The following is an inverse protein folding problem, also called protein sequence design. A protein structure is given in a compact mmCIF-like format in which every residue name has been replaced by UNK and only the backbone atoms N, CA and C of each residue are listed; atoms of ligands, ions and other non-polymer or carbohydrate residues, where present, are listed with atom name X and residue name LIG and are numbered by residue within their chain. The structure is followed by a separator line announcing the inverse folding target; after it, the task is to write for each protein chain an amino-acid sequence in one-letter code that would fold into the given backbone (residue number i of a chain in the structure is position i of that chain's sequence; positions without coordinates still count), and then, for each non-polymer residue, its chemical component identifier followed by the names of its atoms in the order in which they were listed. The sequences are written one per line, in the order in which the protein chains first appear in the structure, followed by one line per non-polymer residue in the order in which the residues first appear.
data_IF_125461637197
#
_entry.id   IF_125461637197
#
_cell.length_a   1.000
_cell.length_b   1.000
_cell.length_c   1.000
_cell.angle_alpha   90.00
_cell.angle_beta   90.00
_cell.angle_gamma   90.00
#
_symmetry.space_group_name_H-M   'P 1'
#
loop_
_entity.id
_entity.type
_entity.pdbx_description
1 polymer ?
#
# COMPACT_ATOMS: atom_id res chain seq x y z
N UNK A 1 -12.15 -25.75 10.44
CA UNK A 1 -11.40 -26.03 9.97
C UNK A 1 -11.69 -25.28 9.51
N UNK A 2 -11.79 -24.85 8.89
CA UNK A 2 -10.92 -24.46 8.43
C UNK A 2 -10.78 -23.53 8.32
N UNK A 3 -10.93 -22.72 9.19
CA UNK A 3 -11.04 -21.27 9.53
C UNK A 3 -9.80 -20.64 9.47
N UNK A 4 -8.98 -21.33 9.29
CA UNK A 4 -7.60 -21.04 8.94
C UNK A 4 -7.55 -19.98 7.67
N UNK A 5 -8.09 -20.27 7.09
CA UNK A 5 -8.10 -19.61 5.99
C UNK A 5 -8.41 -18.20 6.43
N UNK A 6 -9.75 -17.81 6.73
CA UNK A 6 -9.43 -16.72 7.44
C UNK A 6 -8.60 -15.76 7.83
N UNK A 7 -7.65 -16.56 8.42
CA UNK A 7 -7.07 -15.97 9.45
C UNK A 7 -5.75 -15.88 8.26
N UNK A 8 -5.48 -16.54 7.15
CA UNK A 8 -4.40 -16.51 6.50
C UNK A 8 -4.90 -14.93 5.72
N UNK A 9 -5.95 -14.49 5.49
CA UNK A 9 -6.39 -13.12 4.62
C UNK A 9 -6.31 -12.00 5.16
N UNK A 10 -5.40 -12.03 6.94
CA UNK A 10 -5.38 -11.22 7.66
C UNK A 10 -4.10 -10.21 7.46
N UNK A 11 -3.35 -10.39 6.07
CA UNK A 11 -1.63 -9.88 5.56
C UNK A 11 -1.90 -8.05 5.41
N UNK A 12 -1.39 -7.59 6.63
CA UNK A 12 -1.40 -5.93 6.41
C UNK A 12 -0.29 -5.38 5.63
N UNK A 13 -0.25 -3.71 5.78
CA UNK A 13 0.90 -2.95 5.65
C UNK A 13 1.24 -2.59 7.36
N UNK A 14 2.53 -2.87 7.34
CA UNK A 14 3.31 -2.55 8.16
C UNK A 14 4.12 -1.55 8.31
N UNK A 15 4.36 -0.79 6.91
CA UNK A 15 5.03 0.11 6.77
C UNK A 15 5.44 0.59 5.43
N UNK A 16 5.71 1.68 4.84
CA UNK A 16 6.12 2.12 3.49
C UNK A 16 7.43 2.98 3.32
N UNK A 17 7.97 2.92 2.42
CA UNK A 17 8.80 3.53 2.03
C UNK A 17 9.24 3.72 0.36
N UNK A 18 9.43 5.01 0.36
CA UNK A 18 9.87 5.85 -1.20
C UNK A 18 11.05 5.55 -1.42
N UNK A 19 11.08 5.27 -2.42
CA UNK A 19 12.53 5.11 -3.28
C UNK A 19 12.70 5.48 -4.73
N UNK A 20 12.92 6.69 -5.28
CA UNK A 20 13.12 7.45 -5.99
C UNK A 20 11.18 7.25 -6.88
N UNK A 21 11.02 6.62 -7.58
CA UNK A 21 9.55 6.18 -8.65
C UNK A 21 8.73 5.24 -7.51
N UNK A 22 9.72 4.23 -6.80
CA UNK A 22 8.86 3.39 -6.17
C UNK A 22 8.14 3.16 -4.79
N UNK A 23 7.11 3.22 -4.64
CA UNK A 23 6.75 2.98 -3.27
C UNK A 23 7.17 1.19 -2.83
N UNK A 24 7.49 1.09 -1.99
CA UNK A 24 7.74 -0.35 -1.23
C UNK A 24 6.79 -0.20 0.29
N UNK A 25 5.93 -1.51 -0.13
CA UNK A 25 4.84 -1.79 0.61
C UNK A 25 5.74 -2.82 1.92
N UNK A 26 5.53 -2.67 2.81
CA UNK A 26 6.57 -3.76 3.40
C UNK A 26 5.36 -4.50 4.47
N UNK A 27 4.94 -5.62 4.31
CA UNK A 27 3.74 -6.35 4.88
C UNK A 27 3.93 -7.16 5.78
N UNK A 28 2.96 -7.36 6.56
CA UNK A 28 3.32 -7.96 8.08
C UNK A 28 3.51 -9.37 8.24
N UNK A 29 3.47 -10.11 7.02
CA UNK A 29 4.04 -11.47 6.36
C UNK A 29 5.78 -11.29 5.82
N UNK A 30 5.97 -10.38 6.18
CA UNK A 30 7.41 -9.94 5.59
C UNK A 30 7.99 -10.04 4.55
N UNK A 31 6.73 -10.18 3.53
CA UNK A 31 7.09 -9.16 2.08
C UNK A 31 7.10 -8.53 1.78
N UNK A 32 7.61 -7.75 0.51
CA UNK A 32 7.94 -6.36 0.24
C UNK A 32 7.27 -6.43 -1.40
N UNK A 33 6.07 -5.53 -1.65
CA UNK A 33 5.74 -5.15 -2.97
C UNK A 33 5.92 -4.03 -3.46
N UNK A 34 6.85 -3.92 -4.27
CA UNK A 34 6.72 -2.80 -5.06
C UNK A 34 5.98 -2.00 -5.99
N UNK A 35 5.63 -1.13 -5.95
CA UNK A 35 4.87 -0.67 -6.67
C UNK A 35 5.30 1.05 -7.14
N UNK A 36 5.71 0.65 -8.53
CA UNK A 36 5.82 2.07 -9.00
C UNK A 36 4.71 2.74 -9.96
N UNK A 37 4.51 3.88 -8.61
CA UNK A 37 3.19 4.40 -8.62
C UNK A 37 2.74 5.33 -9.36
N UNK A 38 4.15 5.70 -10.32
CA UNK A 38 3.64 6.47 -11.59
C UNK A 38 2.53 5.69 -12.45
N UNK A 39 3.02 3.88 -12.95
CA UNK A 39 2.45 3.63 -13.08
C UNK A 39 1.21 2.24 -13.19
N UNK A 40 0.85 3.02 -11.62
CA UNK A 40 -0.14 2.09 -11.43
C UNK A 40 -1.44 3.08 -11.40
N UNK A 41 -2.40 2.54 -11.99
CA UNK A 41 -3.13 4.17 -12.14
C UNK A 41 -3.79 4.39 -10.61
N UNK A 42 -4.10 3.09 -9.54
CA UNK A 42 -5.03 3.86 -8.31
C UNK A 42 -3.86 4.48 -7.89
N UNK A 43 -2.68 4.86 -8.30
CA UNK A 43 -1.78 5.25 -7.19
C UNK A 43 -0.78 6.86 -7.77
N UNK A 44 -1.72 6.74 -9.30
CA UNK A 44 -0.85 8.04 -9.69
C UNK A 44 -1.35 9.16 -9.18
N UNK A 45 -1.97 9.59 -8.09
CA UNK A 45 -2.28 10.60 -7.78
C UNK A 45 -1.01 11.07 -6.65
N UNK A 46 -0.30 10.25 -6.39
CA UNK A 46 0.99 10.64 -5.49
C UNK A 46 2.33 11.16 -6.37
N UNK A 47 1.98 10.96 -7.53
CA UNK A 47 2.93 11.51 -8.25
C UNK A 47 2.87 13.11 -8.20
N UNK A 48 1.76 13.72 -7.93
CA UNK A 48 2.06 14.99 -7.79
C UNK A 48 2.51 15.67 -6.48
N UNK A 49 2.31 14.71 -5.20
CA UNK A 49 2.82 14.94 -4.28
C UNK A 49 3.65 15.60 -4.03
N UNK A 50 4.10 16.17 -2.81
CA UNK A 50 5.50 16.80 -2.65
C UNK A 50 6.09 15.96 -1.52
N UNK A 51 7.24 15.24 -1.40
CA UNK A 51 8.17 14.49 -0.48
C UNK A 51 7.78 14.29 0.81
N UNK A 52 7.55 15.82 1.07
CA UNK A 52 7.04 15.44 2.18
C UNK A 52 5.43 15.30 2.79
N UNK A 53 4.36 15.40 1.61
CA UNK A 53 3.37 14.72 1.54
C UNK A 53 3.35 13.51 1.85
N UNK A 54 4.19 12.82 1.05
CA UNK A 54 4.30 11.26 0.57
C UNK A 54 5.14 10.51 1.78
N UNK A 55 5.77 11.34 2.84
CA UNK A 55 6.52 10.49 3.63
C UNK A 55 5.02 10.94 4.82
N UNK A 56 3.90 11.58 4.68
CA UNK A 56 3.25 11.77 5.84
C UNK A 56 1.76 11.23 5.59
N UNK A 57 2.24 9.66 5.37
CA UNK A 57 1.31 8.56 5.89
C UNK A 57 0.58 7.91 6.99
N UNK A 58 -0.13 6.76 7.16
CA UNK A 58 -0.81 6.24 8.22
C UNK A 58 -0.71 4.89 7.66
N UNK A 59 -0.83 4.32 8.93
CA UNK A 59 -1.37 2.74 8.68
C UNK A 59 -2.96 2.30 9.16
N UNK A 60 -3.71 2.50 8.77
CA UNK A 60 -5.10 2.15 9.25
C UNK A 60 -5.00 1.32 10.68
N UNK A 61 -5.94 1.26 11.53
CA UNK A 61 -6.07 -0.07 12.60
C UNK A 61 -6.22 -1.51 11.62
N UNK A 62 -5.64 -2.27 12.20
CA UNK A 62 -5.99 -3.58 11.45
C UNK A 62 -4.62 -3.95 10.13
N UNK A 63 -4.05 -2.65 9.66
CA UNK A 63 -2.96 -2.41 8.76
C UNK A 63 -3.97 -2.93 7.13
N UNK A 64 -5.25 -2.69 7.33
CA UNK A 64 -5.70 -3.53 6.37
C UNK A 64 -5.22 -1.87 5.00
N UNK A 65 -5.45 -0.47 5.18
CA UNK A 65 -5.09 0.02 4.20
C UNK A 65 -4.12 1.38 4.44
N UNK A 66 -3.41 2.17 3.86
CA UNK A 66 -2.38 3.16 4.11
C UNK A 66 -2.97 4.35 3.51
N UNK A 67 -3.23 5.34 4.31
CA UNK A 67 -3.93 6.84 4.10
C UNK A 67 -3.10 8.00 4.57
N UNK A 68 -3.02 9.01 3.03
CA UNK A 68 -2.44 10.25 3.31
C UNK A 68 -2.78 11.19 3.26
N UNK A 69 -3.27 11.59 4.76
CA UNK A 69 -4.72 12.99 5.42
C UNK A 69 -4.28 13.87 4.77
N UNK A 70 -3.08 14.51 4.19
CA UNK A 70 -2.60 15.57 3.51
C UNK A 70 -3.22 15.45 1.85
N UNK A 71 -3.25 14.14 1.46
CA UNK A 71 -4.28 14.65 0.08
C UNK A 71 -5.33 13.49 0.33
N UNK A 72 -6.14 13.53 1.59
CA UNK A 72 -7.06 12.83 1.50
C UNK A 72 -7.42 12.06 0.38
N UNK A 73 -6.59 11.06 0.43
CA UNK A 73 -6.41 9.38 -0.21
C UNK A 73 -5.78 8.54 0.27
N UNK A 74 -5.80 7.46 -0.38
CA UNK A 74 -4.72 6.20 0.13
C UNK A 74 -5.47 5.18 -0.84
N UNK A 75 -5.27 3.77 0.00
CA UNK A 75 -5.47 2.75 -0.56
C UNK A 75 -5.98 1.35 0.13
N UNK A 76 -6.85 0.36 -0.13
CA UNK A 76 -6.26 -0.93 0.55
C UNK A 76 -5.50 -1.51 0.52
N UNK A 77 -4.63 -2.25 1.04
CA UNK A 77 -3.75 -3.49 0.76
C UNK A 77 -4.24 -4.48 0.18
N UNK A 78 -5.30 -4.86 -0.04
CA UNK A 78 -5.49 -5.78 -1.03
C UNK A 78 -5.72 -5.47 -2.39
N UNK A 79 -6.12 -4.52 -2.58
CA UNK A 79 -5.78 -3.80 -4.07
C UNK A 79 -4.03 -4.17 -4.57
N UNK A 80 -2.83 -4.19 -3.65
CA UNK A 80 -1.82 -4.03 -3.99
C UNK A 80 -1.53 -5.67 -3.79
N UNK A 81 -2.37 -6.77 -2.88
CA UNK A 81 -1.76 -8.14 -3.30
C UNK A 81 -3.12 -8.87 -4.24
N UNK A 82 -3.40 -7.97 -4.80
CA UNK A 82 -4.56 -8.94 -6.15
C UNK A 82 -4.42 -8.21 -7.26
N UNK A 83 -2.82 -7.80 -7.27
CA UNK A 83 -2.79 -6.64 -8.76
C UNK A 83 -2.53 -7.63 -9.92
N UNK A 84 -3.48 -7.10 -10.39
CA UNK A 84 -3.39 -7.74 -11.78
C UNK A 84 -2.81 -7.39 -13.01
N UNK A 85 -2.15 -8.16 -13.59
CA UNK A 85 -1.30 -7.62 -14.18
C UNK A 85 -2.04 -6.96 -15.55
N UNK A 86 -1.65 -5.65 -15.80
CA UNK A 86 -2.13 -4.41 -17.03
C UNK A 86 -2.01 -4.78 -18.05
N UNK A 87 -2.77 -5.18 -18.81
CA UNK A 87 -1.82 -5.89 -20.00
C UNK A 87 -2.52 -4.52 -20.81
#
# INVERSE_FOLDING_TARGET
MNTLVAVDNQVGAKAIQFEDDILRLFLTDNRIILLPFAQVPWLRWLVDATPEQRANWSIEPGGYAVYWADLDDGFEVIHALSLEPVV
#
